data_IF_049542325956
#
_entry.id   IF_049542325956
#
_cell.length_a   1.000
_cell.length_b   1.000
_cell.length_c   1.000
_cell.angle_alpha   90.00
_cell.angle_beta   90.00
_cell.angle_gamma   90.00
#
_symmetry.space_group_name_H-M   'P 1'
#
loop_
_entity.id
_entity.type
_entity.pdbx_description
1 polymer ?
#
# COMPACT_ATOMS: atom_id res chain seq x y z
N UNK A 1 23.47 -9.96 -5.70
CA UNK A 1 24.08 -11.08 -7.08
C UNK A 1 22.50 -12.64 -6.57
N UNK A 2 22.07 -12.74 -7.74
CA UNK A 2 21.54 -13.89 -7.46
C UNK A 2 21.95 -15.33 -7.29
N UNK A 3 21.16 -16.38 -6.09
CA UNK A 3 21.34 -16.90 -5.65
C UNK A 3 20.84 -18.24 -6.76
N UNK A 4 21.30 -18.78 -7.12
CA UNK A 4 20.80 -20.51 -7.29
C UNK A 4 20.72 -20.36 -9.04
N UNK A 5 21.15 -20.95 -10.28
CA UNK A 5 20.89 -21.56 -11.26
C UNK A 5 19.83 -22.08 -11.33
N UNK A 6 19.63 -23.09 -10.26
CA UNK A 6 18.03 -23.80 -10.56
C UNK A 6 17.00 -23.05 -10.09
N UNK A 7 17.23 -21.90 -9.34
CA UNK A 7 15.59 -20.83 -9.49
C UNK A 7 15.54 -20.30 -10.65
N UNK A 8 16.24 -19.58 -11.07
CA UNK A 8 16.21 -18.82 -12.63
C UNK A 8 15.76 -20.15 -13.47
N UNK A 9 16.10 -21.57 -13.33
CA UNK A 9 15.65 -22.57 -14.36
C UNK A 9 14.33 -22.96 -14.35
N UNK A 10 13.45 -22.64 -12.77
CA UNK A 10 12.07 -23.07 -12.53
C UNK A 10 11.24 -22.22 -12.98
N UNK A 11 11.47 -21.02 -11.99
CA UNK A 11 10.61 -19.91 -12.38
C UNK A 11 11.48 -19.04 -13.19
N UNK A 12 12.46 -18.73 -13.82
CA UNK A 12 13.10 -17.66 -14.37
C UNK A 12 12.76 -16.41 -14.36
N UNK A 13 12.39 -16.21 -13.34
CA UNK A 13 12.66 -14.72 -12.23
C UNK A 13 13.55 -14.72 -11.60
N UNK A 14 14.30 -13.31 -11.01
CA UNK A 14 15.29 -13.11 -10.14
C UNK A 14 14.70 -12.72 -9.28
N UNK A 15 14.79 -13.76 -8.37
CA UNK A 15 13.72 -14.20 -6.73
C UNK A 15 15.14 -14.78 -5.46
N UNK A 16 16.08 -14.09 -5.80
CA UNK A 16 17.28 -14.73 -4.94
C UNK A 16 17.92 -13.82 -4.66
N UNK A 17 18.12 -13.46 -3.04
CA UNK A 17 18.91 -12.14 -2.68
C UNK A 17 19.76 -12.57 -1.86
N UNK A 18 21.30 -12.45 -1.62
CA UNK A 18 22.26 -12.34 -0.41
C UNK A 18 23.07 -11.39 0.37
N UNK A 19 23.15 -10.20 -0.17
CA UNK A 19 23.36 -8.94 -0.27
C UNK A 19 25.13 -9.11 0.44
N UNK A 20 25.86 -10.07 -0.11
CA UNK A 20 26.97 -10.07 0.88
C UNK A 20 27.95 -9.00 0.63
N UNK A 21 27.27 -7.54 0.22
CA UNK A 21 27.92 -6.33 0.51
C UNK A 21 27.62 -5.92 2.56
N UNK A 22 26.85 -6.67 2.34
CA UNK A 22 26.43 -6.20 3.74
C UNK A 22 27.18 -7.12 4.99
N UNK A 23 27.68 -8.20 4.48
CA UNK A 23 28.32 -9.14 5.87
C UNK A 23 27.55 -9.63 6.68
N UNK A 24 26.19 -9.51 6.98
CA UNK A 24 24.89 -10.06 7.63
C UNK A 24 25.10 -8.94 8.76
N UNK A 25 25.52 -7.63 8.82
CA UNK A 25 25.49 -6.92 9.65
C UNK A 25 24.01 -6.61 10.35
N UNK A 26 22.65 -6.44 9.71
CA UNK A 26 21.75 -6.34 10.00
C UNK A 26 20.84 -7.49 9.76
N UNK A 27 20.81 -8.38 8.94
CA UNK A 27 20.21 -9.82 9.46
C UNK A 27 21.18 -10.69 8.22
N UNK A 28 20.92 -11.73 8.29
CA UNK A 28 21.34 -13.02 8.07
C UNK A 28 20.48 -14.01 6.86
N UNK A 29 19.24 -13.16 6.81
CA UNK A 29 18.43 -13.55 6.19
C UNK A 29 18.58 -13.54 4.41
N UNK A 30 18.54 -14.70 4.10
CA UNK A 30 18.51 -14.58 2.43
C UNK A 30 17.30 -14.84 1.78
N UNK A 31 17.02 -14.20 1.10
CA UNK A 31 15.80 -14.40 0.30
C UNK A 31 16.08 -15.63 -0.77
N UNK A 32 15.15 -16.44 -1.05
CA UNK A 32 15.06 -17.47 -1.78
C UNK A 32 13.91 -17.48 -2.62
N UNK A 33 14.07 -18.13 -3.87
CA UNK A 33 12.58 -18.26 -4.72
C UNK A 33 11.33 -18.61 -3.82
N UNK A 34 11.70 -19.41 -3.23
CA UNK A 34 10.48 -20.12 -2.60
C UNK A 34 9.80 -19.01 -0.95
N UNK A 35 10.64 -17.96 -1.14
CA UNK A 35 10.00 -17.11 -0.53
C UNK A 35 9.43 -15.60 -1.11
N UNK A 36 9.06 -15.73 -2.77
CA UNK A 36 7.97 -15.18 -3.47
C UNK A 36 7.09 -16.26 -4.12
N UNK A 37 5.73 -15.58 -3.96
CA UNK A 37 4.91 -15.91 -4.95
C UNK A 37 4.35 -16.23 -6.17
N UNK A 38 5.00 -14.71 -6.74
CA UNK A 38 5.19 -14.56 -7.89
C UNK A 38 6.30 -13.32 -8.71
N UNK A 39 6.62 -13.37 -9.95
CA UNK A 39 7.17 -12.55 -10.69
C UNK A 39 7.01 -11.84 -11.84
N UNK A 40 7.35 -10.51 -12.34
CA UNK A 40 6.77 -10.04 -13.62
C UNK A 40 7.46 -9.97 -14.64
N UNK A 41 8.60 -10.65 -14.33
CA UNK A 41 9.14 -11.31 -15.66
C UNK A 41 10.16 -12.28 -16.05
N UNK A 42 9.63 -13.28 -17.34
CA UNK A 42 10.04 -14.20 -17.34
C UNK A 42 11.89 -14.18 -18.22
N UNK A 43 12.91 -15.05 -17.36
CA UNK A 43 14.13 -13.72 -17.76
C UNK A 43 14.46 -15.14 -19.23
N UNK A 44 14.45 -16.53 -19.05
CA UNK A 44 14.46 -17.05 -20.49
C UNK A 44 14.18 -17.11 -21.46
N UNK A 45 12.38 -16.42 -21.41
CA UNK A 45 11.73 -15.80 -22.58
C UNK A 45 11.97 -14.41 -22.97
N UNK A 46 12.56 -13.75 -22.01
CA UNK A 46 12.70 -12.12 -22.32
C UNK A 46 11.03 -11.18 -22.31
N UNK A 47 10.20 -11.83 -21.90
CA UNK A 47 9.61 -11.61 -21.57
C UNK A 47 8.65 -11.15 -19.87
N UNK A 48 7.70 -9.66 -19.92
CA UNK A 48 6.80 -9.58 -18.84
C UNK A 48 5.89 -9.75 -18.92
N UNK A 49 5.11 -9.99 -18.03
CA UNK A 49 4.02 -10.54 -17.51
C UNK A 49 3.78 -10.86 -15.90
N UNK A 50 2.56 -11.47 -15.88
CA UNK A 50 2.60 -12.22 -14.43
C UNK A 50 2.56 -13.58 -14.69
N UNK A 51 3.53 -13.97 -13.73
CA UNK A 51 4.00 -15.20 -13.23
C UNK A 51 3.54 -15.87 -12.47
N UNK A 52 3.45 -16.95 -11.76
CA UNK A 52 2.84 -17.64 -10.45
C UNK A 52 4.54 -18.55 -10.72
N UNK A 53 5.03 -18.34 -9.65
CA UNK A 53 6.08 -19.27 -8.90
C UNK A 53 5.56 -21.10 -8.75
N UNK A 54 6.05 -21.59 -9.44
CA UNK A 54 5.87 -22.98 -9.15
C UNK A 54 6.11 -23.73 -8.33
N UNK A 55 5.74 -24.48 -6.99
CA UNK A 55 6.81 -25.02 -5.86
C UNK A 55 5.42 -25.97 -5.36
N UNK A 56 5.62 -26.69 -4.43
CA UNK A 56 5.22 -27.26 -3.11
C UNK A 56 4.84 -26.18 -2.38
N UNK A 57 3.27 -26.25 -1.94
CA UNK A 57 2.63 -24.79 -1.24
C UNK A 57 2.71 -23.72 -1.76
N UNK A 58 2.96 -23.19 -3.10
CA UNK A 58 3.01 -21.79 -4.15
C UNK A 58 1.82 -22.03 -4.33
N UNK A 59 1.05 -20.67 -4.14
CA UNK A 59 -0.05 -20.23 -4.23
C UNK A 59 0.28 -18.65 -4.24
N UNK A 60 -1.03 -17.71 -4.78
CA UNK A 60 -0.95 -16.15 -4.60
C UNK A 60 -1.89 -16.25 -3.20
N UNK A 61 -1.52 -15.30 -2.12
CA UNK A 61 -2.08 -14.77 -0.97
C UNK A 61 -3.49 -14.60 -0.99
N UNK A 62 -4.54 -15.14 -0.29
CA UNK A 62 -5.61 -14.92 -0.02
C UNK A 62 -5.49 -13.28 1.12
N UNK A 63 -7.18 -13.10 1.06
CA UNK A 63 -6.92 -11.72 2.15
C UNK A 63 -6.00 -10.69 1.41
N UNK A 64 -6.76 -10.45 -0.15
CA UNK A 64 -6.07 -8.91 -1.21
C UNK A 64 -7.10 -8.64 -1.59
N UNK A 65 -7.55 -7.11 -2.24
CA UNK A 65 -8.35 -6.47 -2.81
C UNK A 65 -9.03 -7.85 -4.17
N UNK A 66 -9.85 -7.60 -4.25
CA UNK A 66 -10.15 -8.33 -6.01
C UNK A 66 -10.73 -8.18 -7.09
N UNK A 67 -9.53 -6.61 -6.88
CA UNK A 67 -9.41 -5.74 -8.55
C UNK A 67 -9.32 -6.71 -9.26
N UNK A 68 -7.94 -7.62 -9.27
CA UNK A 68 -7.04 -8.21 -10.01
C UNK A 68 -7.29 -10.06 -10.10
N UNK A 69 -8.33 -9.99 -9.57
CA UNK A 69 -9.14 -11.21 -9.61
C UNK A 69 -8.09 -11.62 -7.90
N UNK A 70 -7.49 -13.24 -7.97
CA UNK A 70 -6.94 -14.22 -7.19
C UNK A 70 -5.89 -13.92 -6.95
N UNK A 71 -4.92 -12.80 -6.96
CA UNK A 71 -3.22 -12.55 -6.90
C UNK A 71 -2.96 -11.05 -6.63
N UNK A 72 -2.15 -11.21 -5.49
CA UNK A 72 -1.66 -9.84 -4.83
C UNK A 72 -0.65 -9.32 -5.89
N UNK A 73 -0.16 -9.64 -6.86
CA UNK A 73 0.78 -9.31 -7.34
C UNK A 73 0.56 -7.81 -7.71
N UNK A 74 1.48 -7.01 -7.35
CA UNK A 74 1.85 -5.59 -8.43
C UNK A 74 2.26 -5.63 -9.50
N UNK A 75 3.79 -6.24 -8.93
CA UNK A 75 4.89 -5.28 -9.95
C UNK A 75 6.19 -5.95 -9.42
N UNK A 76 7.19 -6.34 -10.34
CA UNK A 76 8.41 -6.61 -9.76
C UNK A 76 8.17 -8.60 -9.68
N UNK A 77 9.06 -8.93 -7.81
CA UNK A 77 8.75 -9.98 -7.15
C UNK A 77 7.73 -9.68 -6.00
N UNK A 78 6.57 -10.60 -6.31
CA UNK A 78 5.66 -10.26 -5.18
C UNK A 78 6.05 -11.33 -3.95
N UNK A 79 6.46 -10.94 -2.92
CA UNK A 79 6.91 -11.58 -1.45
C UNK A 79 5.34 -12.41 -1.14
N UNK A 80 5.62 -13.84 -0.81
CA UNK A 80 5.48 -15.15 0.02
C UNK A 80 4.99 -14.86 1.19
N UNK A 81 3.65 -13.54 1.52
CA UNK A 81 3.47 -13.33 3.11
C UNK A 81 2.54 -14.51 3.64
N UNK A 82 2.30 -15.43 3.31
CA UNK A 82 2.06 -16.71 3.75
C UNK A 82 2.98 -17.50 4.49
N UNK A 83 5.03 -17.08 4.09
CA UNK A 83 5.75 -18.17 4.06
C UNK A 83 5.77 -17.43 5.54
N UNK A 84 6.15 -18.35 6.69
CA UNK A 84 6.22 -17.90 8.01
C UNK A 84 7.95 -17.23 8.19
N UNK A 85 8.96 -17.66 7.51
CA UNK A 85 10.00 -17.17 7.57
C UNK A 85 10.22 -15.45 6.81
N UNK A 86 9.65 -15.56 6.33
CA UNK A 86 9.18 -14.45 5.51
C UNK A 86 8.66 -13.17 6.87
N UNK A 87 7.47 -13.36 6.76
CA UNK A 87 6.65 -13.02 7.90
C UNK A 87 7.80 -12.38 9.08
N UNK A 88 8.61 -13.86 9.92
CA UNK A 88 9.14 -13.49 10.89
C UNK A 88 10.28 -12.33 10.79
N UNK A 89 10.96 -12.46 9.11
CA UNK A 89 11.82 -11.52 8.94
C UNK A 89 11.43 -9.95 9.14
N UNK A 90 10.10 -9.51 8.14
CA UNK A 90 9.79 -8.85 7.65
C UNK A 90 9.67 -7.58 9.16
N UNK A 91 8.63 -8.86 10.08
CA UNK A 91 8.48 -8.21 11.48
C UNK A 91 9.46 -7.72 12.48
N UNK A 92 10.74 -8.37 11.83
CA UNK A 92 12.07 -8.28 12.46
C UNK A 92 12.55 -7.10 12.18
N UNK A 93 12.19 -6.45 10.70
CA UNK A 93 12.66 -5.32 10.03
C UNK A 93 12.10 -4.20 10.55
N UNK A 94 10.35 -4.26 10.56
CA UNK A 94 9.92 -3.61 10.86
C UNK A 94 9.98 -2.60 12.37
N UNK A 95 10.63 -3.75 13.17
CA UNK A 95 10.93 -3.43 14.28
C UNK A 95 12.06 -2.64 14.33
N UNK A 96 12.96 -2.89 13.59
CA UNK A 96 14.55 -2.76 13.94
C UNK A 96 14.35 -1.15 12.89
N UNK A 97 13.55 -1.21 11.57
CA UNK A 97 13.49 0.32 11.09
C UNK A 97 13.25 1.71 12.04
N UNK A 98 11.98 1.08 12.47
CA UNK A 98 11.25 2.05 13.41
C UNK A 98 11.85 2.20 14.51
N UNK A 99 12.84 1.62 15.24
CA UNK A 99 13.47 1.87 16.18
C UNK A 99 15.18 2.82 15.86
N UNK A 100 15.57 2.34 15.06
CA UNK A 100 17.02 2.54 14.47
C UNK A 100 16.79 4.31 13.95
N UNK A 101 15.78 4.29 12.97
CA UNK A 101 15.38 5.63 12.71
C UNK A 101 14.31 6.69 13.72
N UNK A 102 14.10 5.92 14.47
CA UNK A 102 13.10 6.95 16.23
C UNK A 102 11.66 7.48 14.94
N UNK A 103 11.06 6.49 14.44
CA UNK A 103 10.01 6.32 13.95
C UNK A 103 8.53 6.78 14.76
N UNK A 104 7.87 7.62 14.42
CA UNK A 104 6.43 8.04 15.09
C UNK A 104 5.57 6.83 14.58
N UNK A 105 5.54 7.05 13.23
CA UNK A 105 4.89 6.02 12.64
C UNK A 105 5.14 5.73 11.13
N UNK A 106 4.26 5.48 10.37
CA UNK A 106 4.80 4.53 8.90
C UNK A 106 4.18 4.89 7.55
N UNK A 107 3.86 5.32 6.53
CA UNK A 107 2.88 5.21 5.58
C UNK A 107 3.37 3.27 4.92
N UNK A 108 2.45 2.53 4.58
CA UNK A 108 2.11 1.40 4.28
C UNK A 108 1.83 1.75 2.49
N UNK A 109 2.57 1.30 1.64
CA UNK A 109 2.69 1.76 0.18
C UNK A 109 1.41 -0.19 -0.60
N UNK A 110 0.66 0.13 -1.38
CA UNK A 110 -0.13 -0.60 -1.95
C UNK A 110 -0.91 -1.95 -0.92
N UNK A 111 -1.30 -1.08 0.25
CA UNK A 111 -1.67 -2.44 0.98
C UNK A 111 -3.05 -3.22 0.54
N UNK A 112 -3.33 -3.37 -0.37
CA UNK A 112 -4.35 -3.63 -1.24
C UNK A 112 -4.05 -5.23 -1.67
N UNK A 113 -2.64 -5.00 -2.03
CA UNK A 113 -1.97 -6.23 -2.50
C UNK A 113 -1.26 -6.78 -1.73
N UNK A 114 -1.40 -6.75 -0.32
CA UNK A 114 -0.66 -7.36 0.32
C UNK A 114 -1.78 -8.09 1.28
N UNK A 115 -1.56 -9.41 1.86
CA UNK A 115 -2.52 -9.99 3.03
C UNK A 115 -2.66 -8.80 3.94
N UNK A 116 -3.94 -9.03 4.03
CA UNK A 116 -4.41 -8.00 5.44
C UNK A 116 -4.27 -8.97 6.88
N UNK A 117 -4.08 -9.96 6.94
CA UNK A 117 -3.56 -10.59 8.19
C UNK A 117 -2.19 -10.04 8.79
N UNK A 118 -1.52 -10.13 7.53
CA UNK A 118 0.47 -9.99 7.37
C UNK A 118 0.09 -8.07 8.26
N UNK A 119 -0.72 -7.30 7.38
CA UNK A 119 -0.57 -6.27 7.48
C UNK A 119 -0.73 -5.51 9.25
N UNK A 120 -2.38 -6.25 9.81
CA UNK A 120 -2.07 -6.03 11.06
C UNK A 120 -1.14 -6.79 11.98
N UNK A 121 -0.25 -7.91 11.76
CA UNK A 121 0.46 -8.49 12.46
C UNK A 121 1.62 -7.44 12.81
N UNK A 122 2.44 -7.19 11.41
CA UNK A 122 3.26 -6.30 11.06
C UNK A 122 3.32 -5.20 12.21
N UNK A 123 2.10 -4.17 12.26
CA UNK A 123 1.82 -3.25 13.18
C UNK A 123 1.23 -3.86 14.50
N UNK A 124 1.11 -4.72 15.03
CA UNK A 124 1.22 -5.51 15.94
C UNK A 124 2.82 -5.67 16.42
N UNK A 125 3.51 -6.01 15.56
CA UNK A 125 5.16 -6.37 16.09
C UNK A 125 5.57 -5.16 16.07
N UNK A 126 5.56 -4.28 14.93
CA UNK A 126 6.12 -3.04 15.98
C UNK A 126 5.32 -2.17 17.12
N UNK A 127 4.33 -1.97 17.12
CA UNK A 127 3.63 -1.20 17.96
C UNK A 127 4.17 -2.19 19.64
N UNK A 128 4.47 -3.25 19.31
CA UNK A 128 4.98 -3.98 20.77
C UNK A 128 6.53 -3.49 21.35
N UNK A 129 7.35 -2.72 20.10
CA UNK A 129 8.65 -1.84 20.48
C UNK A 129 7.94 -0.18 20.91
N UNK A 130 7.34 0.13 19.97
CA UNK A 130 7.10 1.61 19.35
C UNK A 130 6.05 2.19 20.34
N UNK A 131 5.06 1.06 21.02
CA UNK A 131 3.87 1.68 21.73
C UNK A 131 2.65 1.85 21.03
N UNK A 132 1.87 1.95 21.55
CA UNK A 132 0.04 1.81 20.73
C UNK A 132 0.10 2.92 20.34
N UNK A 133 0.46 3.90 20.42
CA UNK A 133 0.67 5.20 19.45
C UNK A 133 0.79 5.40 18.08
N UNK A 134 2.48 4.38 17.68
CA UNK A 134 3.02 4.41 16.69
C UNK A 134 1.90 4.25 15.31
N UNK A 135 1.92 5.63 14.58
CA UNK A 135 0.82 6.09 13.51
C UNK A 135 0.75 5.11 12.61
N UNK A 136 0.39 4.71 12.46
CA UNK A 136 0.06 4.16 10.44
C UNK A 136 -1.18 4.65 9.29
N UNK A 137 -0.48 4.57 8.23
CA UNK A 137 -1.41 5.17 7.05
C UNK A 137 -1.14 4.17 5.87
N UNK A 138 -2.66 3.58 5.87
CA UNK A 138 -1.88 2.49 4.54
C UNK A 138 -3.05 3.13 3.67
N UNK A 139 -1.85 2.90 1.97
CA UNK A 139 -2.76 3.36 0.57
C UNK A 139 -3.34 2.35 0.18
N UNK A 140 -5.04 2.01 0.57
CA UNK A 140 -5.54 1.36 0.36
C UNK A 140 -6.10 2.10 -1.21
N UNK A 141 -5.92 1.94 -2.60
CA UNK A 141 -6.14 2.61 -3.43
C UNK A 141 -7.73 2.24 -4.12
N UNK A 142 -8.90 2.78 -3.47
CA UNK A 142 -9.99 1.85 -4.14
C UNK A 142 -11.20 3.21 -3.54
N UNK A 143 -12.02 3.11 -5.19
CA UNK A 143 -12.96 4.35 -4.98
C UNK A 143 -14.28 3.92 -4.10
N UNK A 144 -14.82 2.80 -3.57
CA UNK A 144 -15.35 1.72 -3.24
C UNK A 144 -15.64 1.70 -1.68
N UNK A 145 -16.11 2.29 -0.83
CA UNK A 145 -16.16 2.58 0.61
C UNK A 145 -16.55 1.26 1.33
N UNK A 146 -17.26 0.17 0.27
CA UNK A 146 -17.44 -0.67 0.78
C UNK A 146 -16.42 -1.49 1.27
N UNK A 147 -15.55 -1.75 -0.17
CA UNK A 147 -14.05 -2.27 0.24
C UNK A 147 -13.34 -1.82 1.31
N UNK A 148 -13.23 -0.31 1.86
CA UNK A 148 -12.28 0.00 2.77
C UNK A 148 -13.18 -0.20 4.09
N UNK A 149 -14.44 -0.27 4.36
CA UNK A 149 -14.81 -0.76 5.26
C UNK A 149 -14.59 -2.08 6.02
N UNK A 150 -14.55 -2.94 4.79
CA UNK A 150 -13.87 -4.46 4.46
C UNK A 150 -12.96 -4.67 4.87
N UNK A 151 -11.59 -4.01 4.57
CA UNK A 151 -10.74 -3.95 4.52
C UNK A 151 -10.07 -3.64 6.61
N UNK A 152 -10.99 -2.32 6.60
CA UNK A 152 -10.58 -1.86 8.04
C UNK A 152 -10.91 -2.88 8.96
N UNK A 153 -12.50 -3.68 8.73
CA UNK A 153 -12.92 -4.45 9.47
C UNK A 153 -11.20 -5.89 9.69
N UNK A 154 -11.24 -5.90 8.21
CA UNK A 154 -10.41 -7.51 8.83
C UNK A 154 -8.80 -7.36 9.14
N UNK A 155 -8.26 -5.64 9.60
CA UNK A 155 -7.00 -5.61 9.91
C UNK A 155 -7.37 -5.16 11.42
N UNK A 156 -8.50 -5.12 11.95
CA UNK A 156 -9.12 -4.95 13.09
C UNK A 156 -8.53 -3.62 13.51
N UNK A 157 -9.25 -2.39 12.74
CA UNK A 157 -9.27 -1.51 12.93
C UNK A 157 -7.26 -0.75 13.40
N UNK A 158 -6.36 -1.31 12.88
CA UNK A 158 -4.96 -1.12 13.19
C UNK A 158 -4.38 -0.10 12.29
N UNK A 159 -4.94 0.65 11.52
CA UNK A 159 -4.26 1.50 9.91
C UNK A 159 -5.47 2.28 9.29
N UNK A 160 -4.95 3.84 9.60
CA UNK A 160 -5.79 4.63 9.19
C UNK A 160 -5.57 4.70 7.39
N UNK A 161 -6.59 4.98 6.76
CA UNK A 161 -7.02 4.89 5.39
C UNK A 161 -6.76 6.30 4.71
N UNK A 162 -6.06 7.10 3.28
CA UNK A 162 -6.17 7.57 2.68
C UNK A 162 -8.23 7.34 2.06
N UNK A 163 -8.23 8.58 2.44
CA UNK A 163 -9.83 8.55 2.06
C UNK A 163 -9.97 8.85 0.26
N UNK A 164 -9.36 7.99 -0.76
CA UNK A 164 -9.94 7.54 -2.01
C UNK A 164 -11.28 7.91 -2.41
N UNK A 165 -12.51 7.35 -1.92
CA UNK A 165 -13.69 7.95 -2.44
C UNK A 165 -13.89 9.88 -2.43
N UNK A 166 -13.45 10.34 -1.42
CA UNK A 166 -12.96 12.08 -0.86
C UNK A 166 -12.40 12.48 -2.20
N UNK A 167 -11.28 11.92 -2.04
CA UNK A 167 -10.47 12.27 -3.61
C UNK A 167 -11.36 12.19 -5.11
N UNK A 168 -12.29 11.60 -5.15
CA UNK A 168 -13.05 10.83 -6.82
C UNK A 168 -13.67 12.22 -6.51
N UNK A 169 -14.82 12.25 -4.96
CA UNK A 169 -16.08 13.13 -5.53
C UNK A 169 -15.07 14.84 -5.72
N UNK A 170 -13.99 15.10 -4.80
CA UNK A 170 -13.42 16.34 -5.66
C UNK A 170 -13.07 16.57 -6.69
N UNK A 171 -12.49 15.69 -7.43
CA UNK A 171 -11.86 15.32 -8.45
C UNK A 171 -13.61 15.33 -9.61
N UNK A 172 -14.19 14.65 -9.29
CA UNK A 172 -15.48 14.93 -9.89
C UNK A 172 -16.13 16.57 -10.03
N UNK A 173 -16.40 16.64 -8.56
CA UNK A 173 -16.97 18.31 -8.66
C UNK A 173 -15.88 19.35 -9.27
N UNK A 174 -14.57 19.22 -9.36
CA UNK A 174 -13.38 20.17 -9.72
C UNK A 174 -14.46 19.87 -11.41
N UNK A 175 -14.75 18.81 -11.88
CA UNK A 175 -14.71 18.50 -13.51
C UNK A 175 -16.14 19.20 -13.80
N UNK A 176 -16.77 18.82 -12.49
CA UNK A 176 -18.23 19.28 -13.57
C UNK A 176 -18.59 20.92 -12.90
N UNK A 177 -18.04 21.37 -11.78
CA UNK A 177 -17.71 22.81 -11.48
C UNK A 177 -19.30 23.27 -11.23
N UNK A 178 -20.26 23.95 -11.87
CA UNK A 178 -21.56 24.33 -11.30
C UNK A 178 -22.52 23.21 -11.41
N UNK A 179 -22.84 22.44 -12.20
CA UNK A 179 -23.38 21.31 -12.19
C UNK A 179 -23.36 19.93 -11.06
N UNK A 180 -22.46 20.50 -10.07
CA UNK A 180 -21.74 19.18 -9.06
C UNK A 180 -22.71 19.74 -8.05
N UNK A 181 -23.27 19.29 -7.49
CA UNK A 181 -23.85 19.22 -5.84
C UNK A 181 -23.16 19.12 -4.47
N UNK A 182 -22.47 20.53 -4.30
CA UNK A 182 -21.84 20.15 -2.99
C UNK A 182 -22.05 19.46 -2.01
N UNK A 183 -23.34 19.51 -1.79
CA UNK A 183 -23.38 18.81 -0.51
C UNK A 183 -23.11 17.09 -0.21
N UNK A 184 -22.94 16.62 -1.42
CA UNK A 184 -22.75 15.85 -1.65
C UNK A 184 -21.58 15.25 -1.65
N UNK A 185 -20.21 16.27 -1.32
CA UNK A 185 -19.12 16.10 -1.42
C UNK A 185 -18.39 15.52 -0.16
N UNK A 186 -19.04 15.06 0.95
CA UNK A 186 -18.13 13.95 2.12
C UNK A 186 -19.47 12.75 1.67
N UNK A 187 -20.14 12.54 0.80
CA UNK A 187 -21.12 11.05 1.01
C UNK A 187 -20.48 10.09 -0.13
N UNK A 188 -20.58 9.19 0.67
CA UNK A 188 -20.00 7.81 0.88
C UNK A 188 -18.64 7.92 0.57
N UNK A 189 -18.07 8.92 1.64
CA UNK A 189 -16.42 8.96 1.87
C UNK A 189 -15.84 8.59 3.57
N UNK A 190 -14.93 8.09 3.10
CA UNK A 190 -14.49 7.18 4.67
C UNK A 190 -14.18 7.97 5.56
N UNK A 191 -14.17 9.57 5.05
CA UNK A 191 -14.48 10.33 6.49
C UNK A 191 -15.93 10.61 6.96
N UNK A 192 -16.57 10.27 6.28
CA UNK A 192 -18.36 10.26 6.41
C UNK A 192 -18.68 8.93 7.64
N UNK A 193 -18.06 8.19 7.38
CA UNK A 193 -18.31 6.58 8.07
C UNK A 193 -17.08 6.34 9.05
N UNK A 194 -15.66 6.85 8.81
CA UNK A 194 -14.74 6.46 9.94
C UNK A 194 -13.88 7.91 10.16
N UNK A 195 -14.37 8.65 11.17
CA UNK A 195 -13.58 9.96 10.33
C UNK A 195 -12.69 9.92 11.49
N UNK A 196 -12.15 9.09 12.23
CA UNK A 196 -10.98 8.87 13.18
C UNK A 196 -10.02 8.05 12.55
N UNK A 197 -10.31 6.85 11.62
CA UNK A 197 -9.29 6.55 10.61
C UNK A 197 -9.32 7.36 9.00
N UNK A 198 -9.54 8.31 8.92
CA UNK A 198 -9.70 8.54 7.68
C UNK A 198 -8.44 9.80 7.52
N UNK A 199 -7.39 9.83 6.34
CA UNK A 199 -6.21 10.61 5.86
C UNK A 199 -7.25 11.29 4.64
N UNK A 200 -7.51 12.52 4.85
CA UNK A 200 -7.93 13.05 3.88
C UNK A 200 -6.80 13.97 2.60
N UNK A 201 -7.14 13.09 1.84
CA UNK A 201 -5.88 14.51 0.54
C UNK A 201 -7.09 14.83 -0.96
N UNK A 202 -5.95 15.71 -1.53
CA UNK A 202 -6.77 16.42 -2.53
C UNK A 202 -6.20 15.57 -3.55
N UNK A 203 -4.55 15.57 -3.88
CA UNK A 203 -4.15 14.94 -4.42
C UNK A 203 -2.78 14.44 -4.21
N UNK A 204 -2.29 13.09 -5.12
CA UNK A 204 -1.11 12.54 -4.68
C UNK A 204 -0.33 12.66 -5.64
N UNK A 205 1.21 12.08 -5.83
CA UNK A 205 1.78 12.17 -6.75
C UNK A 205 1.19 10.46 -7.74
N UNK A 206 0.28 9.95 -7.66
CA UNK A 206 -0.15 8.94 -8.23
C UNK A 206 -1.34 9.53 -8.81
N UNK A 207 -1.95 10.53 -8.55
CA UNK A 207 -3.35 11.40 -9.18
C UNK A 207 -2.74 12.17 -9.96
N UNK A 208 -1.27 12.90 -9.79
CA UNK A 208 -1.14 14.26 -10.50
C UNK A 208 -1.67 13.95 -11.95
N UNK A 209 -1.14 15.02 -12.37
CA UNK A 209 -0.88 15.08 -14.18
C UNK A 209 -0.36 13.97 -14.96
N UNK A 210 -0.14 13.14 -15.70
CA UNK A 210 0.81 12.33 -16.32
C UNK A 210 1.63 10.78 -15.13
N UNK A 211 0.50 10.67 -14.26
CA UNK A 211 0.84 9.82 -13.54
C UNK A 211 0.32 8.86 -13.65
N UNK A 212 0.49 7.02 -12.90
CA UNK A 212 -0.18 6.19 -13.23
C UNK A 212 -1.88 6.32 -13.19
N UNK A 213 -2.56 7.16 -12.15
CA UNK A 213 -3.31 7.42 -11.41
C UNK A 213 -3.90 8.30 -11.54
N UNK A 214 -3.73 9.20 -12.84
CA UNK A 214 -4.15 10.02 -13.13
C UNK A 214 -5.74 10.91 -12.83
N UNK A 215 -5.97 11.72 -11.84
CA UNK A 215 -7.23 12.09 -11.67
C UNK A 215 -7.13 13.23 -10.84
N UNK A 216 -6.03 13.91 -11.18
CA UNK A 216 -6.09 15.42 -10.97
C UNK A 216 -7.04 15.91 -10.54
N UNK A 217 -7.57 16.62 -9.26
CA UNK A 217 -8.40 17.51 -8.78
C UNK A 217 -7.91 19.07 -9.81
N UNK A 218 -8.95 19.92 -10.24
CA UNK A 218 -8.59 20.91 -11.48
C UNK A 218 -8.13 22.43 -10.17
N UNK A 219 -7.40 23.12 -10.84
CA UNK A 219 -6.19 24.29 -10.42
C UNK A 219 -7.33 25.29 -9.69
N UNK A 220 -8.31 25.13 -10.05
CA UNK A 220 -9.65 26.18 -9.84
C UNK A 220 -10.27 25.82 -8.69
N UNK A 221 -9.99 24.54 -8.64
CA UNK A 221 -11.10 23.93 -7.39
C UNK A 221 -10.08 23.43 -6.33
N UNK A 222 -8.63 23.02 -6.12
CA UNK A 222 -7.79 22.85 -5.21
C UNK A 222 -7.91 23.70 -4.32
N UNK A 223 -8.20 25.03 -4.09
CA UNK A 223 -8.04 26.01 -3.01
C UNK A 223 -9.13 25.28 -1.94
N UNK A 224 -10.36 25.22 -2.81
CA UNK A 224 -11.82 24.82 -1.96
C UNK A 224 -11.63 23.94 -1.47
N UNK A 225 -10.88 22.61 -2.11
CA UNK A 225 -10.88 21.12 -1.33
C UNK A 225 -9.70 21.07 -0.68
N UNK A 226 -8.76 21.80 -0.60
CA UNK A 226 -7.61 22.20 0.74
C UNK A 226 -8.44 23.07 1.78
N UNK A 227 -9.27 24.04 1.57
CA UNK A 227 -10.02 24.33 3.11
C UNK A 227 -10.63 23.71 3.63
N UNK A 228 -11.48 22.70 2.57
CA UNK A 228 -12.34 21.65 3.18
C UNK A 228 -11.87 20.63 3.96
N UNK A 229 -10.65 20.03 3.60
CA UNK A 229 -9.68 19.33 4.48
C UNK A 229 -9.52 19.67 5.49
N UNK A 230 -8.74 20.89 5.89
CA UNK A 230 -8.21 21.92 6.45
C UNK A 230 -9.21 22.66 8.09
N UNK A 231 -10.02 22.64 6.98
CA UNK A 231 -11.46 23.22 8.37
C UNK A 231 -12.18 22.43 8.59
N UNK A 232 -12.40 21.33 8.19
CA UNK A 232 -13.44 20.45 8.70
C UNK A 232 -12.74 19.77 10.10
N UNK A 233 -13.66 19.45 11.17
CA UNK A 233 -13.16 18.64 12.52
C UNK A 233 -12.37 17.33 12.03
N UNK A 234 -13.30 16.71 11.26
CA UNK A 234 -13.44 15.44 10.94
C UNK A 234 -12.14 15.12 10.01
N UNK A 235 -11.60 14.05 10.28
CA UNK A 235 -10.27 12.61 9.16
C UNK A 235 -8.71 13.94 9.83
N UNK A 236 -7.75 12.98 8.74
CA UNK A 236 -6.72 13.67 9.22
C UNK A 236 -6.32 14.45 7.84
N UNK A 237 -5.97 15.69 8.16
CA UNK A 237 -5.82 16.62 6.72
C UNK A 237 -4.13 15.82 6.01
N UNK A 238 -4.03 15.67 4.88
CA UNK A 238 -2.89 15.64 4.46
C UNK A 238 -2.52 15.90 2.90
N UNK A 239 -1.67 17.21 2.57
CA UNK A 239 -1.30 18.35 1.64
C UNK A 239 -0.15 17.17 1.21
N UNK A 240 -0.22 17.54 -0.35
CA UNK A 240 0.37 17.30 -1.78
C UNK A 240 1.46 18.04 -1.61
N UNK A 241 3.16 17.75 -1.62
CA UNK A 241 4.08 18.58 -2.07
C UNK A 241 4.02 19.34 -2.97
N UNK A 242 3.60 18.75 -4.10
CA UNK A 242 3.58 19.31 -5.53
C UNK A 242 2.33 20.16 -5.59
N UNK A 243 0.99 20.22 -4.85
CA UNK A 243 0.23 21.22 -4.88
C UNK A 243 0.79 22.43 -4.38
N UNK A 244 1.66 22.41 -3.00
CA UNK A 244 2.38 23.34 -2.20
C UNK A 244 2.86 24.55 -2.93
N UNK A 245 3.92 23.49 -3.67
CA UNK A 245 5.55 24.54 -3.85
C UNK A 245 5.26 24.25 -5.57
N UNK A 246 4.46 23.95 -6.59
CA UNK A 246 4.51 23.86 -7.92
C UNK A 246 5.30 22.36 -8.68
#
# INVERSE_FOLDING_TARGET
SLVGSEMCIRDRGWTGYSFHGRKDKHSDFKWHWYHFSGTGFDDAQKRSGVFQIQGEGKAWSEGVDSENGNYDFLLCNDIDLDHPAVVSELNRWGKWVSNELNLDGMRLDAIKHMKDQFVAQFLDAVRSERGNDFYAVGEYWNGDLEALDAYIEAVGHKVNLFDVPLHYNMFQASQEGKDYDLRDILKDTLVEHHPDLAVTIVDNHDTQRGSSLESSVEDWFKPLAYGLILLMKEGYPCLFYGDYYG
#
